data_IF_737217279565
#
_entry.id   IF_737217279565
#
_cell.length_a   1.000
_cell.length_b   1.000
_cell.length_c   1.000
_cell.angle_alpha   90.00
_cell.angle_beta   90.00
_cell.angle_gamma   90.00
#
_symmetry.space_group_name_H-M   'P 1'
#
loop_
_entity.id
_entity.type
_entity.pdbx_description
1 polymer ?
#
# COMPACT_ATOMS: atom_id res chain seq x y z
N UNK A 1 11.63 28.68 21.42
CA UNK A 1 12.50 28.70 20.06
C UNK A 1 12.69 27.10 19.35
N UNK A 2 11.90 27.04 17.98
CA UNK A 2 12.00 26.23 17.13
C UNK A 2 12.73 26.45 15.60
N UNK A 3 13.43 25.42 15.14
CA UNK A 3 13.85 25.65 13.36
C UNK A 3 13.00 24.59 12.64
N UNK A 4 12.14 24.94 11.96
CA UNK A 4 11.74 24.14 11.14
C UNK A 4 13.28 23.44 10.12
N UNK A 5 13.14 22.65 9.66
CA UNK A 5 13.54 21.90 8.15
C UNK A 5 12.47 21.09 7.34
N UNK A 6 12.58 21.89 6.42
CA UNK A 6 11.22 21.17 5.21
C UNK A 6 12.29 19.78 4.03
N UNK A 7 11.73 19.14 4.04
CA UNK A 7 12.35 17.83 3.12
C UNK A 7 11.66 17.58 2.23
N UNK A 8 11.69 17.68 0.85
CA UNK A 8 10.51 17.52 -0.47
C UNK A 8 11.54 16.56 -0.91
N UNK A 9 10.14 15.60 -2.04
CA UNK A 9 10.58 14.69 -2.79
C UNK A 9 11.23 15.12 -3.99
N UNK A 10 12.16 14.47 -4.78
CA UNK A 10 12.44 14.69 -6.14
C UNK A 10 11.17 14.06 -6.68
N UNK A 11 10.86 14.66 -7.90
CA UNK A 11 9.79 14.15 -9.19
C UNK A 11 10.77 12.53 -9.63
N UNK A 12 9.60 11.87 -9.43
CA UNK A 12 9.53 10.22 -9.66
C UNK A 12 10.21 9.93 -8.78
N UNK A 13 10.42 10.23 -7.25
CA UNK A 13 10.97 9.37 -6.54
C UNK A 13 9.90 8.58 -5.86
N UNK A 14 10.62 7.29 -5.15
CA UNK A 14 9.80 6.44 -4.51
C UNK A 14 9.81 7.30 -2.77
N UNK A 15 8.55 7.63 -2.07
CA UNK A 15 8.10 8.08 -1.30
C UNK A 15 8.10 7.28 -0.06
N UNK A 16 8.33 5.40 -0.27
CA UNK A 16 8.33 4.71 0.97
C UNK A 16 10.49 4.55 0.87
N UNK A 17 11.20 5.30 -0.46
CA UNK A 17 12.39 4.70 0.08
C UNK A 17 13.09 5.93 0.66
N UNK A 18 12.28 7.12 0.06
CA UNK A 18 12.85 8.15 1.10
C UNK A 18 12.34 8.28 2.39
N UNK A 19 11.29 7.51 2.57
CA UNK A 19 10.65 7.60 4.34
C UNK A 19 11.86 6.68 4.75
N UNK A 20 12.48 5.96 3.91
CA UNK A 20 13.30 4.94 4.92
C UNK A 20 14.96 5.73 4.68
N UNK A 21 15.12 6.18 4.25
CA UNK A 21 16.09 7.45 4.22
C UNK A 21 16.47 8.55 5.05
N UNK A 22 15.13 8.58 5.59
CA UNK A 22 14.68 9.79 6.16
C UNK A 22 14.86 9.06 7.57
N UNK A 23 14.19 8.06 8.01
CA UNK A 23 14.38 7.52 9.55
C UNK A 23 16.20 7.43 9.84
N UNK A 24 16.25 6.77 8.94
CA UNK A 24 18.17 6.46 8.72
C UNK A 24 19.11 7.84 9.59
N UNK A 25 19.06 8.88 7.95
CA UNK A 25 19.49 9.92 8.78
C UNK A 25 19.07 10.79 10.21
N UNK A 26 17.68 10.81 10.13
CA UNK A 26 17.14 11.15 11.72
C UNK A 26 17.62 10.41 12.52
N UNK A 27 17.74 9.16 12.58
CA UNK A 27 18.49 8.44 14.32
C UNK A 27 20.06 8.43 13.60
N UNK A 28 20.90 9.07 12.84
CA UNK A 28 22.20 9.52 12.96
C UNK A 28 21.98 10.58 13.76
N UNK A 29 21.20 11.89 13.21
CA UNK A 29 21.37 12.76 13.37
C UNK A 29 21.34 12.95 14.75
N UNK A 30 20.31 12.60 15.27
CA UNK A 30 19.75 13.01 16.50
C UNK A 30 20.96 12.36 17.95
N UNK A 31 21.56 11.31 17.21
CA UNK A 31 22.62 10.38 18.30
C UNK A 31 23.93 11.90 18.39
N UNK A 32 24.38 12.60 16.96
CA UNK A 32 25.31 13.58 17.12
C UNK A 32 24.46 14.94 17.66
N UNK A 33 23.34 15.01 18.21
CA UNK A 33 23.13 15.96 18.89
C UNK A 33 23.81 16.70 19.98
N UNK A 34 24.32 18.19 20.24
CA UNK A 34 24.37 18.43 21.49
C UNK A 34 23.47 18.24 22.50
N UNK A 35 23.81 18.45 23.82
CA UNK A 35 22.94 18.04 24.77
C UNK A 35 21.65 19.48 24.78
N UNK A 36 20.65 19.15 24.72
CA UNK A 36 19.28 19.73 25.05
C UNK A 36 18.50 20.20 23.67
N UNK A 37 19.10 19.91 22.62
CA UNK A 37 18.83 19.80 21.24
C UNK A 37 17.60 18.09 20.98
N UNK A 38 16.12 18.14 20.57
CA UNK A 38 15.51 17.26 19.95
C UNK A 38 15.73 17.27 18.56
N UNK A 39 15.67 16.95 17.74
CA UNK A 39 15.20 16.46 16.51
C UNK A 39 13.72 15.70 16.48
N UNK A 40 12.39 16.67 16.15
CA UNK A 40 11.61 15.72 16.33
C UNK A 40 10.59 15.79 15.05
N UNK A 41 9.99 15.08 14.40
CA UNK A 41 9.19 14.67 12.81
C UNK A 41 7.92 15.53 13.12
N UNK A 42 7.35 16.59 12.57
CA UNK A 42 6.24 17.20 12.77
C UNK A 42 5.06 16.93 11.82
N UNK A 43 5.34 16.67 10.44
CA UNK A 43 4.77 16.25 9.38
C UNK A 43 5.72 14.76 8.43
N UNK A 44 5.06 13.54 8.55
CA UNK A 44 5.51 12.53 7.97
C UNK A 44 4.60 12.37 6.55
N UNK A 45 4.92 12.44 5.65
CA UNK A 45 3.73 11.69 4.47
C UNK A 45 4.06 10.07 4.20
N UNK A 46 5.82 10.08 4.01
CA UNK A 46 5.66 8.67 4.18
C UNK A 46 5.22 7.89 4.80
N UNK A 47 5.48 7.87 5.95
CA UNK A 47 4.93 7.35 7.12
C UNK A 47 3.07 6.94 6.47
N UNK A 48 2.44 8.10 6.75
CA UNK A 48 1.09 8.03 6.43
C UNK A 48 0.87 7.36 4.95
N UNK A 49 1.62 7.17 4.25
CA UNK A 49 1.39 6.45 2.72
C UNK A 49 1.37 4.92 3.12
N UNK A 50 2.75 4.68 4.31
CA UNK A 50 3.26 3.28 4.35
C UNK A 50 2.25 2.93 4.77
N UNK A 51 1.84 3.14 6.24
CA UNK A 51 0.84 2.81 7.46
C UNK A 51 -0.85 2.71 6.12
N UNK A 52 -1.05 3.14 5.37
CA UNK A 52 -2.47 3.33 4.84
C UNK A 52 -2.25 2.25 3.72
N UNK A 53 -0.93 1.67 2.68
CA UNK A 53 -1.01 0.77 2.12
C UNK A 53 -0.50 -0.53 3.26
N UNK A 54 0.34 -0.41 3.74
CA UNK A 54 -0.29 -0.99 4.80
C UNK A 54 -1.59 -2.17 5.51
N UNK A 55 -2.62 -1.52 5.59
CA UNK A 55 -3.57 -1.63 6.18
C UNK A 55 -4.88 -2.04 4.77
N UNK A 56 -4.81 -0.94 3.93
CA UNK A 56 -5.45 -1.54 2.70
C UNK A 56 -4.68 -3.42 2.15
N UNK A 57 -3.29 -3.65 2.09
CA UNK A 57 -3.18 -4.80 1.90
C UNK A 57 -3.86 -6.08 2.78
N UNK A 58 -3.58 -5.46 4.05
CA UNK A 58 -4.93 -6.20 4.89
C UNK A 58 -6.16 -6.16 4.68
N UNK A 59 -6.69 -5.47 4.96
CA UNK A 59 -8.20 -5.20 4.25
C UNK A 59 -8.43 -6.34 3.02
N UNK A 60 -7.78 -5.53 1.80
CA UNK A 60 -7.93 -6.65 0.57
C UNK A 60 -7.41 -8.26 0.90
N UNK A 61 -6.77 -8.76 1.42
CA UNK A 61 -6.43 -10.29 2.13
C UNK A 61 -7.85 -10.78 2.79
N UNK A 62 -8.28 -10.08 3.82
CA UNK A 62 -9.24 -10.26 4.48
C UNK A 62 -10.18 -10.36 3.68
N UNK A 63 -10.73 -9.35 2.94
CA UNK A 63 -11.71 -9.70 1.75
C UNK A 63 -11.94 -10.62 1.14
N UNK A 64 -10.80 -11.07 0.37
CA UNK A 64 -10.13 -12.11 -0.36
C UNK A 64 -10.57 -13.38 0.02
N UNK A 65 -9.89 -13.04 1.41
CA UNK A 65 -9.97 -14.91 2.09
C UNK A 65 -11.99 -15.00 2.47
N UNK A 66 -12.35 -13.85 2.24
CA UNK A 66 -13.77 -14.16 2.67
C UNK A 66 -14.77 -14.52 1.42
N UNK A 67 -14.81 -13.93 0.22
CA UNK A 67 -14.75 -14.17 -0.95
C UNK A 67 -14.52 -15.48 -1.03
N UNK A 68 -13.25 -16.25 -0.99
CA UNK A 68 -12.76 -17.04 -1.48
C UNK A 68 -13.78 -18.58 -0.62
N UNK A 69 -14.07 -18.33 1.08
CA UNK A 69 -14.69 -19.38 1.81
C UNK A 69 -15.99 -19.56 1.05
N UNK A 70 -16.84 -17.96 0.53
CA UNK A 70 -18.16 -17.95 0.37
C UNK A 70 -18.35 -18.80 -0.71
N UNK A 71 -17.51 -18.46 -1.76
CA UNK A 71 -17.43 -19.00 -3.01
C UNK A 71 -17.29 -20.58 -3.15
N UNK A 72 -16.24 -21.22 -1.95
CA UNK A 72 -16.23 -22.50 -2.21
C UNK A 72 -17.21 -23.33 -1.34
N UNK A 73 -18.05 -22.49 -0.51
CA UNK A 73 -19.18 -22.90 0.05
C UNK A 73 -20.38 -23.22 -0.73
N UNK A 74 -20.61 -21.97 -1.50
CA UNK A 74 -21.66 -21.43 -2.50
C UNK A 74 -21.23 -22.65 -3.69
N UNK A 75 -20.46 -22.68 -4.60
CA UNK A 75 -20.35 -22.55 -5.95
C UNK A 75 -19.75 -24.44 -5.95
N UNK A 76 -18.85 -24.38 -4.85
CA UNK A 76 -18.16 -26.27 -4.58
C UNK A 76 -16.72 -26.05 -5.44
N UNK A 77 -16.09 -27.01 -4.95
CA UNK A 77 -14.87 -27.45 -4.83
C UNK A 77 -14.57 -26.92 -6.83
N UNK A 78 -14.62 -27.50 -7.71
CA UNK A 78 -14.14 -27.08 -9.02
C UNK A 78 -14.43 -25.79 -9.68
N UNK A 79 -15.45 -24.89 -9.22
CA UNK A 79 -15.84 -23.37 -9.64
C UNK A 79 -15.19 -22.76 -8.47
N UNK A 80 -15.22 -23.10 -7.58
CA UNK A 80 -14.59 -22.02 -6.64
C UNK A 80 -12.93 -22.10 -6.47
N UNK A 81 -12.19 -23.35 -6.99
CA UNK A 81 -11.47 -22.86 -7.32
C UNK A 81 -10.48 -22.25 -8.67
N UNK A 82 -11.14 -22.12 -9.70
CA UNK A 82 -11.29 -21.05 -10.89
C UNK A 82 -11.18 -19.92 -10.37
N UNK A 83 -12.57 -19.39 -9.15
CA UNK A 83 -12.55 -17.96 -8.80
C UNK A 83 -11.55 -17.71 -8.24
N UNK A 84 -10.68 -18.59 -6.90
CA UNK A 84 -9.67 -18.78 -6.51
C UNK A 84 -8.30 -18.10 -7.30
N UNK A 85 -8.55 -18.71 -8.14
CA UNK A 85 -7.00 -18.49 -9.21
C UNK A 85 -7.14 -17.44 -9.53
N UNK A 86 -8.67 -16.70 -10.29
CA UNK A 86 -8.73 -15.70 -11.06
C UNK A 86 -8.38 -14.05 -10.50
N UNK A 87 -8.96 -13.91 -8.84
CA UNK A 87 -8.67 -12.88 -8.87
C UNK A 87 -7.75 -12.12 -8.08
N UNK A 88 -6.65 -13.69 -7.64
CA UNK A 88 -5.06 -12.65 -7.86
C UNK A 88 -4.10 -12.95 -8.59
N UNK A 89 -4.64 -13.50 -9.85
CA UNK A 89 -4.20 -13.33 -11.22
C UNK A 89 -4.07 -12.52 -11.65
N UNK A 90 -5.40 -11.74 -11.82
CA UNK A 90 -6.31 -9.87 -12.32
C UNK A 90 -5.74 -8.96 -11.43
N UNK A 91 -5.47 -9.32 -10.41
CA UNK A 91 -4.53 -8.17 -9.18
C UNK A 91 -2.91 -8.34 -9.87
N UNK A 92 -2.35 -9.40 -9.82
CA UNK A 92 -0.99 -9.32 -10.58
C UNK A 92 -0.95 -8.81 -11.62
N UNK A 93 -2.15 -8.80 -12.46
CA UNK A 93 -2.13 -8.33 -14.26
C UNK A 93 -1.97 -6.64 -14.08
N UNK A 94 -3.01 -6.44 -12.83
CA UNK A 94 -3.14 -5.12 -12.35
C UNK A 94 -2.03 -4.21 -12.04
N UNK A 95 -1.34 -5.14 -11.25
CA UNK A 95 0.00 -4.32 -10.22
C UNK A 95 1.32 -4.36 -11.76
N UNK A 96 1.39 -5.08 -12.67
CA UNK A 96 2.47 -5.24 -13.75
C UNK A 96 2.24 -4.31 -14.81
N UNK A 97 0.28 -3.94 -15.05
CA UNK A 97 0.11 -2.38 -16.15
C UNK A 97 0.58 -1.51 -14.90
N UNK A 98 0.02 -1.47 -13.97
CA UNK A 98 0.53 -0.11 -12.89
C UNK A 98 2.18 0.11 -13.27
N UNK A 99 2.91 -0.90 -12.82
CA UNK A 99 4.44 -0.68 -12.83
C UNK A 99 4.81 -0.38 -13.77
N UNK A 100 4.18 -1.21 -15.12
CA UNK A 100 5.16 -0.86 -16.71
C UNK A 100 4.20 0.67 -17.01
N UNK A 101 2.94 1.26 -16.62
CA UNK A 101 2.51 2.49 -16.86
C UNK A 101 3.28 3.46 -15.74
N UNK A 102 3.67 3.55 -14.70
CA UNK A 102 4.64 4.14 -13.84
C UNK A 102 3.56 4.82 -12.73
N UNK A 103 2.49 4.03 -12.86
CA UNK A 103 1.60 4.46 -11.43
C UNK A 103 1.76 3.81 -10.35
N UNK A 104 2.08 4.61 -9.59
CA UNK A 104 2.58 4.42 -8.13
C UNK A 104 1.09 4.04 -7.18
N UNK A 105 1.40 3.82 -6.32
CA UNK A 105 0.30 3.21 -5.16
C UNK A 105 0.56 4.73 -3.92
N UNK A 106 -0.73 5.25 -4.56
CA UNK A 106 -1.09 6.22 -3.36
C UNK A 106 -2.59 6.13 -2.90
N UNK A 107 -3.12 6.95 -2.32
CA UNK A 107 -4.82 6.60 -1.76
C UNK A 107 -5.79 6.82 -2.80
N UNK A 108 -5.30 7.20 -4.12
CA UNK A 108 -6.47 7.24 -4.95
C UNK A 108 -6.31 6.16 -5.91
N UNK A 109 -5.03 5.53 -6.13
CA UNK A 109 -5.40 3.93 -6.51
C UNK A 109 -5.51 3.07 -5.77
N UNK A 110 -5.31 2.90 -4.37
CA UNK A 110 -5.85 2.16 -3.46
C UNK A 110 -7.06 1.93 -3.43
N UNK A 111 -7.80 3.21 -3.78
CA UNK A 111 -9.21 3.58 -3.45
C UNK A 111 -10.02 2.79 -4.59
N UNK A 112 -9.04 3.00 -5.73
CA UNK A 112 -9.68 3.20 -7.35
C UNK A 112 -9.74 0.78 -7.45
N UNK A 113 -8.59 0.56 -6.68
CA UNK A 113 -8.18 -1.06 -7.14
C UNK A 113 -9.19 -1.79 -6.02
N UNK A 114 -10.10 -1.57 -4.84
CA UNK A 114 -10.85 -1.73 -4.36
C UNK A 114 -12.01 -1.53 -4.56
N UNK A 115 -12.67 -0.74 -5.53
CA UNK A 115 -13.77 -0.65 -6.31
C UNK A 115 -13.53 -1.78 -7.39
N UNK A 116 -12.74 -1.53 -8.20
CA UNK A 116 -12.45 -2.77 -8.82
C UNK A 116 -12.23 -3.70 -8.99
N UNK A 117 -12.30 -4.52 -7.96
CA UNK A 117 -11.88 -5.84 -7.09
C UNK A 117 -13.01 -5.86 -6.56
N UNK A 118 -13.89 -5.26 -6.25
CA UNK A 118 -15.61 -5.60 -5.75
C UNK A 118 -16.36 -5.95 -6.95
N UNK A 119 -16.00 -4.98 -8.28
CA UNK A 119 -16.58 -5.46 -9.72
C UNK A 119 -16.15 -6.69 -10.05
N UNK A 120 -14.79 -7.21 -9.62
CA UNK A 120 -14.04 -8.33 -10.22
C UNK A 120 -14.97 -9.47 -10.11
N UNK A 121 -14.97 -9.13 -8.18
CA UNK A 121 -15.73 -10.80 -7.72
C UNK A 121 -17.08 -10.84 -8.34
N UNK A 122 -17.75 -9.95 -8.30
CA UNK A 122 -19.06 -9.99 -8.84
C UNK A 122 -19.33 -10.91 -10.21
N UNK A 123 -17.65 -10.09 -11.19
CA UNK A 123 -18.06 -11.24 -12.62
C UNK A 123 -17.27 -12.30 -12.44
N UNK A 124 -16.48 -12.80 -11.18
CA UNK A 124 -16.12 -14.32 -11.04
C UNK A 124 -16.82 -15.17 -10.83
N UNK A 125 -18.36 -14.35 -10.22
CA UNK A 125 -19.17 -15.45 -9.46
C UNK A 125 -20.57 -15.70 -10.46
N UNK A 126 -20.97 -14.32 -11.41
CA UNK A 126 -21.65 -14.56 -12.59
C UNK A 126 -21.54 -15.63 -13.59
#
# INVERSE_FOLDING_TARGET
DAIGLAVAMKPGGDILVLGKALETEFARLQQSLPAGLELRKVSDQPAAVRTGVGEFIRVLAEALVIVLLVSFFSLGLRTGLVVALSIPLVLAMTFAAMHYFGIGLHKISLGALVLALGLLVDDAII
#
